data_IF_112682398051
#
_entry.id   IF_112682398051
#
_cell.length_a   1.000
_cell.length_b   1.000
_cell.length_c   1.000
_cell.angle_alpha   90.00
_cell.angle_beta   90.00
_cell.angle_gamma   90.00
#
_symmetry.space_group_name_H-M   'P 1'
#
loop_
_entity.id
_entity.type
_entity.pdbx_description
1 polymer ?
#
# COMPACT_ATOMS: atom_id res chain seq x y z
N UNK A 1 12.62 -10.20 2.66
CA UNK A 1 11.94 -11.10 1.36
C UNK A 1 10.51 -10.23 1.42
N UNK A 2 10.26 -10.12 0.00
CA UNK A 2 8.83 -9.31 0.00
C UNK A 2 7.57 -10.32 -0.34
N UNK A 3 6.57 -9.92 0.52
CA UNK A 3 5.67 -11.00 0.61
C UNK A 3 4.51 -10.08 0.77
N UNK A 4 2.82 -10.49 -0.25
CA UNK A 4 1.89 -10.04 -0.88
C UNK A 4 0.74 -11.03 0.06
N UNK A 5 0.21 -10.44 0.70
CA UNK A 5 -1.25 -11.22 0.66
C UNK A 5 -2.58 -10.79 0.27
N UNK A 6 -3.33 -11.92 -0.83
CA UNK A 6 -4.03 -11.61 -1.38
C UNK A 6 -5.57 -12.15 -0.83
N UNK A 7 -6.46 -11.39 -0.80
CA UNK A 7 -7.54 -12.31 -0.53
C UNK A 7 -8.91 -11.79 -1.19
N UNK A 8 -9.96 -13.06 -1.52
CA UNK A 8 -11.35 -12.53 -2.15
C UNK A 8 -12.13 -12.81 -1.22
N UNK A 9 -12.93 -12.13 -0.58
CA UNK A 9 -13.97 -12.96 0.32
C UNK A 9 -13.40 -13.52 1.46
N UNK A 10 -13.50 -14.77 2.02
CA UNK A 10 -13.35 -15.43 2.93
C UNK A 10 -11.77 -16.01 2.66
N UNK A 11 -11.42 -16.19 1.27
CA UNK A 11 -9.75 -17.19 0.79
C UNK A 11 -9.15 -15.78 0.92
N UNK A 12 -7.85 -16.03 1.76
CA UNK A 12 -6.86 -15.19 2.10
C UNK A 12 -5.37 -16.15 1.69
N UNK A 13 -4.24 -15.82 1.31
CA UNK A 13 -3.07 -16.10 0.53
C UNK A 13 -2.06 -15.68 0.68
N UNK A 14 -0.98 -15.65 1.18
CA UNK A 14 0.36 -14.93 1.41
C UNK A 14 1.48 -15.37 -0.38
N UNK A 15 1.60 -14.34 -0.93
CA UNK A 15 2.29 -14.80 -1.98
C UNK A 15 3.83 -14.27 -1.98
N UNK A 16 4.55 -14.84 -2.99
CA UNK A 16 6.02 -14.05 -3.44
C UNK A 16 5.49 -13.33 -4.52
N UNK A 17 6.42 -12.75 -4.93
CA UNK A 17 6.59 -11.77 -6.07
C UNK A 17 6.45 -12.64 -7.40
N UNK A 18 7.54 -14.18 -7.20
CA UNK A 18 7.49 -14.97 -8.12
C UNK A 18 6.60 -15.34 -8.55
N UNK A 19 5.25 -15.45 -7.64
CA UNK A 19 4.32 -16.08 -7.65
C UNK A 19 2.94 -15.42 -8.13
N UNK A 20 3.35 -13.67 -8.09
CA UNK A 20 2.28 -13.07 -8.62
C UNK A 20 2.25 -12.94 -10.03
N UNK A 21 1.43 -14.00 -10.27
CA UNK A 21 0.81 -13.63 -11.87
C UNK A 21 -0.57 -14.37 -11.63
N UNK A 22 -1.29 -13.99 -12.95
CA UNK A 22 -2.92 -14.13 -13.24
C UNK A 22 -2.92 -15.14 -13.45
N UNK A 23 -2.20 -16.40 -13.71
CA UNK A 23 -2.76 -17.81 -14.39
C UNK A 23 -2.36 -18.54 -12.55
N UNK A 24 -1.36 -18.23 -11.67
CA UNK A 24 -1.68 -19.09 -10.00
C UNK A 24 -2.55 -18.29 -9.37
N UNK A 25 -3.03 -16.95 -9.65
CA UNK A 25 -4.32 -16.22 -9.06
C UNK A 25 -5.46 -16.53 -9.26
N UNK A 26 -5.56 -16.94 -10.60
CA UNK A 26 -6.70 -17.85 -11.12
C UNK A 26 -6.93 -18.73 -10.62
N UNK A 27 -5.95 -19.74 -10.28
CA UNK A 27 -6.07 -21.52 -9.73
C UNK A 27 -6.61 -21.23 -8.24
N UNK A 28 -5.96 -20.10 -7.81
CA UNK A 28 -6.07 -20.32 -6.07
C UNK A 28 -7.79 -19.62 -5.96
N UNK A 29 -7.71 -19.15 -6.47
CA UNK A 29 -9.27 -17.91 -6.48
C UNK A 29 -10.22 -18.04 -7.13
N UNK A 30 -9.95 -19.49 -7.76
CA UNK A 30 -11.31 -19.45 -9.04
C UNK A 30 -11.89 -18.50 -10.32
N UNK A 31 -11.26 -17.69 -10.55
CA UNK A 31 -11.50 -16.63 -11.10
C UNK A 31 -10.95 -16.71 -12.71
N UNK A 32 -11.85 -16.00 -13.74
CA UNK A 32 -10.78 -16.24 -15.16
C UNK A 32 -9.65 -15.32 -14.89
N UNK A 33 -8.29 -16.15 -15.85
CA UNK A 33 -7.49 -15.40 -15.98
C UNK A 33 -7.44 -13.69 -16.82
N UNK A 34 -8.20 -13.54 -17.61
CA UNK A 34 -8.69 -12.34 -18.54
C UNK A 34 -9.30 -11.30 -17.38
N UNK A 35 -9.67 -11.52 -16.70
CA UNK A 35 -10.66 -10.22 -16.00
C UNK A 35 -10.06 -9.93 -14.84
N UNK A 36 -8.90 -10.40 -14.48
CA UNK A 36 -8.21 -10.49 -13.10
C UNK A 36 -7.68 -8.88 -12.92
N UNK A 37 -7.73 -8.40 -11.62
CA UNK A 37 -7.38 -7.00 -11.28
C UNK A 37 -7.01 -6.68 -9.43
N UNK A 38 -6.15 -6.58 -9.33
CA UNK A 38 -6.21 -6.39 -7.82
C UNK A 38 -6.74 -4.88 -7.18
N UNK A 39 -7.13 -4.74 -6.02
CA UNK A 39 -7.48 -3.48 -5.61
C UNK A 39 -6.53 -3.69 -3.92
N UNK A 40 -6.15 -2.11 -3.73
CA UNK A 40 -5.20 -2.08 -2.48
C UNK A 40 -6.46 -1.52 -1.93
N UNK A 41 -5.81 -0.71 -0.04
CA UNK A 41 -6.89 -0.33 0.67
C UNK A 41 -7.64 0.84 0.57
N UNK A 42 -6.80 1.90 -0.67
CA UNK A 42 -7.44 2.65 -0.94
C UNK A 42 -8.54 2.34 -2.30
N UNK A 43 -8.72 1.19 -2.92
CA UNK A 43 -9.31 0.88 -3.67
C UNK A 43 -8.96 1.50 -5.42
N UNK A 44 -7.55 1.36 -5.30
CA UNK A 44 -7.09 2.06 -6.88
C UNK A 44 -7.04 0.13 -7.51
N UNK A 45 -7.42 0.54 -8.49
CA UNK A 45 -7.08 -0.96 -9.40
C UNK A 45 -5.92 -1.15 -10.14
N UNK A 46 -5.22 -2.28 -9.56
CA UNK A 46 -3.65 -2.86 -10.28
C UNK A 46 -4.13 -3.86 -11.28
N UNK A 47 -3.79 -3.35 -12.36
CA UNK A 47 -3.83 -4.34 -13.76
C UNK A 47 -2.44 -5.28 -13.79
N UNK A 48 -2.44 -6.32 -14.55
CA UNK A 48 -1.52 -7.22 -14.93
C UNK A 48 -0.87 -6.37 -15.99
N UNK A 49 0.08 -6.87 -16.35
CA UNK A 49 0.95 -6.47 -17.71
C UNK A 49 0.34 -7.67 -19.06
N UNK A 50 0.90 -7.38 -19.99
CA UNK A 50 0.66 -7.76 -21.26
C UNK A 50 1.06 -9.78 -20.94
N UNK A 51 1.53 -9.66 -20.02
CA UNK A 51 2.69 -11.48 -19.85
C UNK A 51 1.88 -12.12 -18.78
N UNK A 52 0.70 -11.26 -18.45
CA UNK A 52 -0.01 -11.82 -17.06
C UNK A 52 0.72 -11.14 -15.79
N UNK A 53 1.23 -10.75 -15.51
CA UNK A 53 2.26 -10.19 -14.39
C UNK A 53 1.88 -9.24 -13.54
N UNK A 54 1.56 -9.07 -12.26
CA UNK A 54 1.79 -8.09 -11.67
C UNK A 54 2.92 -7.29 -11.27
N UNK A 55 3.35 -6.14 -11.44
CA UNK A 55 4.43 -5.24 -11.42
C UNK A 55 4.56 -4.90 -9.95
N UNK A 56 5.66 -5.44 -9.12
CA UNK A 56 5.82 -5.36 -7.41
C UNK A 56 6.12 -4.02 -7.06
N UNK A 57 6.35 -3.05 -7.90
CA UNK A 57 6.29 -1.48 -7.82
C UNK A 57 5.41 -0.89 -7.67
N UNK A 58 4.04 -1.57 -8.04
CA UNK A 58 2.92 -0.87 -7.94
C UNK A 58 2.03 -1.50 -6.71
N UNK A 59 3.03 -2.72 -5.69
CA UNK A 59 2.81 -3.28 -4.48
C UNK A 59 3.83 -2.83 -3.80
N UNK A 60 2.99 -2.17 -2.00
CA UNK A 60 3.55 -2.18 -0.85
C UNK A 60 4.22 -3.67 -0.65
N UNK A 61 5.39 -4.14 0.02
CA UNK A 61 5.59 -4.93 0.99
C UNK A 61 4.12 -5.01 2.09
N UNK A 62 4.29 -6.35 2.10
CA UNK A 62 3.62 -7.04 3.31
C UNK A 62 1.90 -6.29 3.35
N UNK A 63 1.38 -5.43 2.14
CA UNK A 63 0.28 -5.01 1.53
C UNK A 63 -0.71 -5.82 1.41
N UNK A 64 -1.98 -5.90 1.55
CA UNK A 64 -3.12 -6.31 1.41
C UNK A 64 -3.84 -5.79 0.06
N UNK A 65 -4.25 -6.87 -0.35
CA UNK A 65 -4.93 -6.33 -1.95
C UNK A 65 -6.17 -7.83 -1.80
N UNK A 66 -6.97 -6.98 -2.78
CA UNK A 66 -8.65 -8.02 -2.85
C UNK A 66 -7.96 -7.98 -4.34
N UNK A 67 -8.49 -9.36 -4.80
CA UNK A 67 -8.24 -10.31 -6.32
C UNK A 67 -9.95 -9.99 -6.46
N UNK A 68 -10.11 -9.64 -7.82
CA UNK A 68 -11.30 -9.22 -8.31
C UNK A 68 -10.99 -10.15 -9.66
N UNK A 69 -12.56 -10.39 -10.94
CA UNK A 69 -12.29 -11.47 -11.26
C UNK A 69 -13.71 -12.32 -11.32
N UNK A 70 -13.89 -12.55 -12.75
CA UNK A 70 -14.94 -13.50 -13.31
C UNK A 70 -15.00 -14.31 -12.46
N UNK A 71 -15.84 -15.05 -12.06
CA UNK A 71 -15.72 -16.24 -11.47
C UNK A 71 -15.63 -17.62 -12.65
N UNK A 72 -14.76 -18.54 -12.93
CA UNK A 72 -14.12 -19.32 -13.93
C UNK A 72 -15.85 -20.44 -13.88
N UNK A 73 -16.41 -20.38 -14.87
CA UNK A 73 -17.60 -20.99 -15.26
C UNK A 73 -17.11 -22.54 -15.39
N UNK A 74 -17.25 -23.13 -14.25
CA UNK A 74 -16.49 -24.74 -14.28
C UNK A 74 -17.22 -24.99 -12.30
N UNK A 75 -18.02 -24.95 -12.09
CA UNK A 75 -18.58 -24.97 -10.95
C UNK A 75 -20.10 -24.76 -10.98
N UNK A 76 -21.40 -24.64 -11.76
CA UNK A 76 -22.66 -24.69 -11.64
C UNK A 76 -23.31 -25.27 -13.04
N UNK A 77 -23.22 -26.51 -13.72
CA UNK A 77 -24.06 -26.71 -14.05
C UNK A 77 -24.96 -27.64 -13.08
N UNK A 78 -26.54 -26.57 -12.81
CA UNK A 78 -27.50 -27.62 -11.94
C UNK A 78 -28.04 -27.95 -12.95
N UNK A 79 -28.42 -29.50 -12.09
CA UNK A 79 -29.77 -30.28 -12.71
C UNK A 79 -30.77 -30.11 -12.93
N UNK A 80 -31.72 -30.17 -14.01
CA UNK A 80 -32.73 -29.83 -14.27
C UNK A 80 -33.98 -30.11 -12.94
N UNK A 81 -35.00 -28.94 -13.22
CA UNK A 81 -36.25 -29.10 -12.11
C UNK A 81 -37.22 -30.87 -12.67
N UNK A 82 -37.40 -31.75 -12.11
CA UNK A 82 -38.51 -32.31 -12.14
C UNK A 82 -39.99 -31.95 -11.72
N UNK A 83 -40.77 -32.20 -12.61
CA UNK A 83 -42.33 -31.31 -12.55
C UNK A 83 -43.08 -32.25 -11.27
N UNK A 84 -43.85 -31.07 -10.86
CA UNK A 84 -45.06 -31.16 -9.71
C UNK A 84 -46.11 -32.22 -9.96
N UNK A 85 -46.40 -32.86 -8.69
CA UNK A 85 -47.67 -33.22 -8.12
C UNK A 85 -47.92 -33.60 -7.21
N UNK A 86 -49.34 -33.39 -6.60
CA UNK A 86 -49.39 -32.57 -5.01
C UNK A 86 -50.25 -34.18 -4.75
N UNK A 87 -50.36 -34.39 -3.60
CA UNK A 87 -51.49 -34.43 -2.35
C UNK A 87 -51.40 -34.97 -0.54
N UNK A 88 -51.82 -34.10 -0.52
CA UNK A 88 -52.26 -34.34 1.11
C UNK A 88 -51.96 -35.49 2.08
N UNK A 89 -51.85 -35.16 3.18
CA UNK A 89 -52.43 -35.05 4.15
C UNK A 89 -51.83 -35.86 5.64
N UNK A 90 -52.64 -34.90 7.03
CA UNK A 90 -52.57 -35.61 7.98
C UNK A 90 -51.61 -35.60 9.32
N UNK A 91 -51.89 -35.16 10.75
CA UNK A 91 -51.39 -34.92 11.85
C UNK A 91 -50.40 -34.89 12.40
N UNK A 92 -49.83 -34.26 13.63
CA UNK A 92 -50.39 -34.09 14.54
C UNK A 92 -49.39 -33.97 16.05
N UNK A 93 -50.01 -33.05 16.90
CA UNK A 93 -49.13 -32.84 18.17
C UNK A 93 -48.00 -32.03 18.13
N UNK A 94 -48.50 -30.84 19.20
CA UNK A 94 -47.68 -30.17 20.31
C UNK A 94 -47.19 -31.03 21.33
N UNK A 95 -46.70 -30.62 22.42
CA UNK A 95 -47.13 -29.97 23.60
C UNK A 95 -46.07 -28.58 23.88
N UNK A 96 -47.13 -27.86 24.58
CA UNK A 96 -46.34 -26.53 25.38
C UNK A 96 -45.77 -27.15 26.32
N UNK A 97 -44.56 -26.63 26.94
CA UNK A 97 -44.93 -26.37 28.65
C UNK A 97 -44.32 -24.89 29.00
N UNK A 98 -44.84 -24.60 29.91
CA UNK A 98 -44.88 -23.15 30.68
C UNK A 98 -44.47 -23.42 31.97
N UNK A 99 -43.59 -22.66 32.55
CA UNK A 99 -43.71 -22.77 34.40
C UNK A 99 -43.35 -21.73 34.68
N UNK A 100 -44.24 -20.69 35.68
CA UNK A 100 -44.52 -20.11 36.14
C UNK A 100 -43.30 -19.99 37.41
N UNK A 101 -42.64 -18.42 38.00
CA UNK A 101 -42.10 -18.31 39.29
C UNK A 101 -43.36 -18.10 40.59
N UNK A 102 -42.33 -18.46 41.43
CA UNK A 102 -43.15 -17.80 42.96
C UNK A 102 -42.60 -16.97 43.35
N UNK A 103 -42.90 -16.11 44.65
CA UNK A 103 -42.61 -14.72 45.12
C UNK A 103 -42.02 -15.23 46.70
N UNK A 104 -41.54 -14.93 47.62
CA UNK A 104 -41.52 -14.34 49.02
C UNK A 104 -41.42 -15.23 49.72
N UNK A 105 -41.20 -14.92 51.33
CA UNK A 105 -40.32 -13.91 51.71
C UNK A 105 -39.76 -14.76 52.67
N UNK A 106 -38.24 -14.50 53.46
CA UNK A 106 -38.06 -13.96 54.77
C UNK A 106 -38.29 -15.04 55.78
N UNK A 107 -37.39 -14.92 56.98
CA UNK A 107 -36.47 -14.16 57.92
C UNK A 107 -35.63 -14.82 58.45
N UNK A 108 -34.15 -14.36 59.03
CA UNK A 108 -33.16 -14.82 60.31
C UNK A 108 -33.22 -16.19 60.87
N UNK A 109 -31.75 -16.27 61.25
CA UNK A 109 -30.82 -15.42 61.67
C UNK A 109 -29.58 -16.40 62.70
N UNK A 110 -28.27 -15.35 62.35
CA UNK A 110 -26.57 -15.58 63.08
C UNK A 110 -26.17 -16.49 62.50
N UNK A 111 -24.13 -16.77 62.57
CA UNK A 111 -23.44 -15.54 63.40
C UNK A 111 -22.70 -14.57 62.74
N UNK A 112 -22.14 -13.38 62.69
CA UNK A 112 -20.95 -12.79 63.17
C UNK A 112 -19.87 -13.27 63.20
N UNK A 113 -18.75 -12.70 62.16
CA UNK A 113 -18.02 -12.79 62.06
C UNK A 113 -17.49 -11.92 60.52
N UNK A 114 -15.96 -11.09 60.75
CA UNK A 114 -15.75 -10.19 59.51
C UNK A 114 -16.19 -9.81 58.57
N UNK A 115 -16.35 -8.60 58.91
CA UNK A 115 -16.79 -6.70 58.05
C UNK A 115 -15.57 -5.76 58.09
N UNK A 116 -14.31 -6.52 58.27
CA UNK A 116 -12.84 -5.54 58.70
C UNK A 116 -11.93 -6.11 57.65
N UNK A 117 -11.75 -6.56 56.49
CA UNK A 117 -10.68 -6.14 55.71
C UNK A 117 -11.77 -6.84 54.25
N UNK A 118 -11.99 -6.23 52.57
CA UNK A 118 -10.49 -5.62 52.11
C UNK A 118 -11.40 -4.57 50.96
N UNK A 119 -10.78 -2.93 51.72
CA UNK A 119 -10.90 -2.11 50.63
C UNK A 119 -9.81 -1.72 50.04
N UNK A 120 -8.55 -2.04 50.47
CA UNK A 120 -7.23 -1.54 50.33
C UNK A 120 -7.16 -2.16 48.24
N UNK A 121 -7.46 -3.49 48.37
CA UNK A 121 -7.79 -3.64 46.66
C UNK A 121 -8.38 -3.17 45.86
N UNK A 122 -9.33 -2.61 46.41
CA UNK A 122 -10.30 -1.99 45.03
C UNK A 122 -9.75 -0.54 44.73
N UNK A 123 -9.06 0.21 45.94
CA UNK A 123 -8.41 1.30 45.70
C UNK A 123 -7.17 1.07 44.73
N UNK A 124 -6.48 -0.24 45.26
CA UNK A 124 -5.39 -0.25 44.18
C UNK A 124 -5.90 -0.61 42.64
N UNK A 125 -7.05 -1.14 42.77
CA UNK A 125 -7.22 -1.81 41.34
C UNK A 125 -7.77 -0.33 40.50
N UNK A 126 -8.91 0.74 41.02
CA UNK A 126 -8.98 1.86 40.43
C UNK A 126 -7.65 2.59 40.28
N UNK A 127 -6.37 3.14 41.51
CA UNK A 127 -5.47 3.64 40.64
C UNK A 127 -4.79 2.92 39.55
N UNK A 128 -4.70 1.25 39.21
CA UNK A 128 -4.31 1.14 37.93
C UNK A 128 -5.03 1.34 36.94
N UNK A 129 -6.33 1.35 36.80
CA UNK A 129 -7.20 1.56 36.28
C UNK A 129 -7.19 3.31 35.49
N UNK A 130 -6.81 4.27 36.72
CA UNK A 130 -6.62 5.62 36.29
C UNK A 130 -5.19 6.01 35.93
N UNK A 131 -4.39 5.36 35.53
CA UNK A 131 -2.88 5.17 35.45
C UNK A 131 -3.26 4.82 33.80
N UNK A 132 -4.15 3.80 33.81
CA UNK A 132 -4.28 3.27 32.26
C UNK A 132 -4.94 4.14 31.48
N UNK A 133 -5.77 4.33 32.13
CA UNK A 133 -6.58 5.88 31.28
C UNK A 133 -5.32 7.00 31.19
N UNK A 134 -4.82 7.57 31.65
CA UNK A 134 -3.66 8.85 31.24
C UNK A 134 -2.57 8.10 30.37
N UNK A 135 -2.23 6.99 30.43
CA UNK A 135 -1.62 6.77 29.54
C UNK A 135 -2.79 6.18 27.70
N UNK A 136 -3.60 5.82 27.96
CA UNK A 136 -4.06 5.54 27.15
C UNK A 136 -4.71 6.84 26.05
N UNK A 137 -4.59 8.28 27.31
CA UNK A 137 -5.04 9.52 26.44
C UNK A 137 -4.08 10.21 25.79
N UNK A 138 -2.65 9.98 26.39
CA UNK A 138 -0.91 10.09 25.98
C UNK A 138 -0.87 9.42 24.05
N UNK A 139 -1.58 8.02 24.46
CA UNK A 139 -2.05 7.30 22.92
C UNK A 139 -2.83 7.99 21.69
N UNK A 140 -3.57 8.77 22.51
CA UNK A 140 -4.75 9.44 21.05
C UNK A 140 -3.79 10.63 21.00
N UNK A 141 -3.47 11.14 22.05
CA UNK A 141 -2.50 12.62 21.14
C UNK A 141 -1.19 12.05 20.36
N UNK A 142 -0.47 11.15 20.42
CA UNK A 142 0.28 10.36 19.46
C UNK A 142 -0.12 9.68 18.69
N UNK A 143 -1.27 9.57 18.71
CA UNK A 143 -2.65 9.56 17.29
C UNK A 143 -2.62 10.06 16.09
N UNK A 144 -3.09 11.30 16.88
CA UNK A 144 -3.17 12.71 16.76
C UNK A 144 -1.71 13.32 15.66
N UNK A 145 -0.88 13.16 16.53
CA UNK A 145 0.45 13.74 15.99
C UNK A 145 0.87 12.91 14.63
N UNK A 146 0.41 11.53 14.72
CA UNK A 146 0.83 10.60 13.37
C UNK A 146 -0.06 11.03 12.30
N UNK A 147 -1.49 11.03 12.70
CA UNK A 147 -2.04 11.52 11.73
C UNK A 147 -1.82 13.21 11.17
N UNK A 148 -1.29 13.82 12.12
CA UNK A 148 -1.25 15.65 11.36
C UNK A 148 0.33 15.19 10.57
N UNK A 149 1.30 14.39 10.78
CA UNK A 149 2.36 13.97 9.99
C UNK A 149 2.22 13.57 9.03
N UNK A 150 1.52 12.46 8.93
CA UNK A 150 0.95 11.77 7.71
C UNK A 150 -0.22 12.70 6.64
N UNK A 151 -1.03 13.37 7.41
CA UNK A 151 -1.86 14.52 6.09
C UNK A 151 -1.60 16.11 5.95
N UNK A 152 -0.12 16.45 6.42
CA UNK A 152 0.37 17.30 6.68
C UNK A 152 2.35 17.38 5.35
N UNK A 153 2.02 15.90 5.17
CA UNK A 153 2.70 15.33 4.33
C UNK A 153 2.51 15.49 3.07
N UNK A 154 1.45 16.07 2.10
CA UNK A 154 0.82 16.42 1.24
C UNK A 154 1.19 15.07 0.39
N UNK A 155 0.33 14.61 -0.37
CA UNK A 155 -0.27 13.77 -1.04
C UNK A 155 1.21 13.50 -2.34
N UNK A 156 2.51 12.93 -1.47
CA UNK A 156 3.64 12.67 -2.26
C UNK A 156 3.28 11.26 -3.00
N UNK A 157 2.72 11.59 -3.94
CA UNK A 157 3.27 10.60 -5.41
C UNK A 157 4.32 9.97 -5.14
N UNK A 158 4.82 9.34 -4.32
CA UNK A 158 6.30 8.47 -4.06
C UNK A 158 6.57 7.74 -5.80
N UNK A 159 7.51 8.21 -6.01
CA UNK A 159 7.93 7.93 -7.72
C UNK A 159 9.15 6.91 -7.43
N UNK A 160 8.73 5.66 -7.00
CA UNK A 160 10.05 4.91 -6.74
C UNK A 160 11.06 4.03 -8.13
N UNK A 161 11.51 5.45 -8.17
CA UNK A 161 13.57 4.79 -9.12
C UNK A 161 13.84 3.68 -8.99
N UNK A 162 14.28 2.61 -9.89
CA UNK A 162 15.04 1.68 -10.13
C UNK A 162 16.12 2.40 -10.17
N UNK A 163 17.35 1.85 -9.84
CA UNK A 163 19.00 2.08 -9.84
C UNK A 163 19.29 2.42 -10.98
N UNK A 164 18.85 1.61 -12.02
CA UNK A 164 19.25 1.91 -13.65
C UNK A 164 18.50 2.89 -14.05
N UNK A 165 17.34 3.65 -13.52
CA UNK A 165 16.34 4.77 -13.87
C UNK A 165 17.32 6.41 -13.33
N UNK A 166 18.04 6.12 -12.25
CA UNK A 166 18.62 7.13 -11.55
C UNK A 166 19.64 7.00 -12.27
N UNK A 167 20.49 6.01 -12.85
CA UNK A 167 21.70 6.17 -13.96
C UNK A 167 21.06 6.89 -15.13
N UNK A 168 20.45 6.53 -15.55
CA UNK A 168 20.02 6.96 -16.49
C UNK A 168 19.59 8.76 -16.73
N UNK A 169 19.25 8.87 -15.85
CA UNK A 169 19.04 10.28 -15.88
C UNK A 169 20.08 10.95 -15.36
N UNK A 170 20.94 10.23 -14.05
CA UNK A 170 22.43 11.22 -14.15
C UNK A 170 23.10 11.31 -15.17
N UNK A 171 23.14 10.15 -16.30
CA UNK A 171 23.28 10.09 -17.72
C UNK A 171 23.55 11.05 -18.46
N UNK A 172 22.02 11.58 -18.28
CA UNK A 172 21.26 12.66 -19.59
C UNK A 172 21.76 14.06 -18.95
N UNK A 173 21.38 14.16 -17.60
CA UNK A 173 21.42 15.34 -16.90
C UNK A 173 22.64 15.87 -15.84
N UNK A 174 23.42 14.93 -16.05
CA UNK A 174 25.09 14.91 -15.32
C UNK A 174 25.39 16.23 -16.17
N UNK A 175 26.34 16.90 -15.71
CA UNK A 175 27.59 17.75 -16.18
C UNK A 175 28.48 16.96 -16.86
N UNK A 176 28.99 16.81 -17.75
CA UNK A 176 30.64 15.82 -18.33
C UNK A 176 31.94 16.32 -17.89
N UNK A 177 31.39 17.40 -17.01
CA UNK A 177 33.25 17.92 -16.77
C UNK A 177 32.92 17.88 -15.14
N UNK A 178 32.31 18.29 -14.66
CA UNK A 178 32.02 18.15 -13.04
C UNK A 178 31.25 16.92 -12.41
N UNK A 179 30.69 16.23 -13.66
CA UNK A 179 29.94 14.49 -13.36
C UNK A 179 28.74 15.04 -12.32
N UNK A 180 28.54 16.24 -11.64
CA UNK A 180 27.33 17.01 -11.08
C UNK A 180 25.77 17.02 -11.31
N UNK A 181 24.88 17.77 -10.92
CA UNK A 181 23.57 17.76 -11.47
C UNK A 181 23.98 18.94 -12.00
N UNK A 182 23.38 19.51 -13.61
CA UNK A 182 23.80 20.34 -14.40
C UNK A 182 23.11 21.76 -13.29
N UNK A 183 23.59 22.95 -13.78
CA UNK A 183 23.11 23.93 -13.14
C UNK A 183 23.54 25.30 -14.40
N UNK A 184 22.54 25.81 -14.41
CA UNK A 184 22.34 26.79 -16.38
C UNK A 184 22.83 25.35 -17.56
N UNK A 185 22.19 24.68 -17.64
CA UNK A 185 22.24 23.53 -18.75
C UNK A 185 22.75 24.64 -20.53
N UNK A 186 24.13 24.24 -20.69
CA UNK A 186 24.27 24.13 -22.09
C UNK A 186 24.09 22.86 -22.82
N UNK A 187 23.58 23.32 -24.01
CA UNK A 187 23.11 22.46 -25.52
C UNK A 187 24.18 22.71 -26.13
N UNK A 188 24.38 21.66 -27.31
CA UNK A 188 25.82 21.58 -28.05
C UNK A 188 24.87 21.08 -29.11
N UNK A 189 25.21 22.01 -30.29
CA UNK A 189 24.69 21.75 -31.81
C UNK A 189 24.81 20.39 -32.11
N UNK A 190 26.43 20.41 -31.88
CA UNK A 190 27.12 19.13 -32.83
C UNK A 190 26.96 17.15 -32.58
N UNK A 191 26.71 17.51 -31.06
CA UNK A 191 26.04 16.25 -30.61
C UNK A 191 23.94 16.54 -30.18
N UNK A 192 23.57 17.38 -30.55
CA UNK A 192 22.39 17.65 -30.15
C UNK A 192 21.98 17.59 -28.46
N UNK A 193 22.43 17.41 -27.89
CA UNK A 193 22.65 17.47 -26.81
C UNK A 193 22.62 18.25 -25.43
N UNK A 194 22.08 18.44 -23.82
CA UNK A 194 23.29 18.81 -23.09
C UNK A 194 24.60 18.18 -22.59
N UNK A 195 25.35 19.30 -22.33
CA UNK A 195 27.02 18.66 -22.34
C UNK A 195 27.71 19.30 -20.77
N UNK A 196 26.63 19.86 -20.12
CA UNK A 196 27.08 19.96 -19.02
C UNK A 196 26.42 21.62 -18.07
N UNK A 197 27.21 22.42 -17.28
CA UNK A 197 27.10 23.48 -16.32
C UNK A 197 27.38 24.19 -17.30
N UNK A 198 27.17 25.70 -17.51
CA UNK A 198 27.51 27.29 -18.26
C UNK A 198 28.98 27.30 -17.47
N UNK A 199 29.05 27.61 -16.26
CA UNK A 199 30.50 27.70 -15.59
C UNK A 199 31.95 26.46 -16.43
N UNK A 200 31.09 25.10 -16.69
CA UNK A 200 32.31 24.15 -16.35
C UNK A 200 32.69 23.64 -17.78
N UNK A 201 31.77 24.38 -18.49
CA UNK A 201 31.58 24.54 -20.57
C UNK A 201 32.21 25.64 -20.73
N UNK A 202 32.36 26.79 -19.86
CA UNK A 202 33.04 28.13 -20.56
C UNK A 202 34.45 28.23 -19.85
N UNK A 203 34.99 27.18 -18.79
CA UNK A 203 36.14 26.71 -18.36
C UNK A 203 36.46 25.76 -19.28
N UNK A 204 36.10 25.24 -19.78
CA UNK A 204 36.73 23.87 -21.09
C UNK A 204 36.78 24.67 -22.56
N UNK A 205 36.33 24.99 -22.97
CA UNK A 205 36.11 26.10 -23.88
C UNK A 205 37.60 26.92 -23.67
N UNK A 206 38.09 27.10 -22.58
CA UNK A 206 39.16 28.37 -22.46
C UNK A 206 40.97 27.27 -22.71
N UNK A 207 40.14 25.75 -22.59
CA UNK A 207 41.69 24.70 -22.45
C UNK A 207 41.35 24.05 -24.08
N UNK A 208 40.66 23.61 -24.51
CA UNK A 208 39.58 22.64 -25.32
C UNK A 208 39.01 23.55 -26.58
N UNK A 209 39.31 23.10 -27.99
CA UNK A 209 39.04 23.59 -28.93
C UNK A 209 37.49 22.29 -29.48
N UNK A 210 37.40 21.19 -29.16
CA UNK A 210 36.57 20.42 -28.73
C UNK A 210 35.37 20.29 -27.83
N UNK A 211 34.17 19.24 -28.71
CA UNK A 211 32.92 19.37 -27.75
C UNK A 211 33.30 18.25 -26.34
N UNK A 212 33.07 18.28 -25.14
CA UNK A 212 33.33 16.98 -24.23
C UNK A 212 32.83 15.74 -24.60
N UNK A 213 31.51 15.67 -25.25
CA UNK A 213 30.80 14.75 -25.40
C UNK A 213 31.35 13.58 -26.93
N UNK A 214 31.27 14.29 -27.97
CA UNK A 214 31.71 13.78 -29.51
C UNK A 214 32.85 13.99 -30.10
N UNK A 215 33.62 15.01 -29.33
CA UNK A 215 34.94 15.93 -30.24
C UNK A 215 34.86 16.07 -31.33
N UNK A 216 33.86 17.09 -31.41
CA UNK A 216 33.68 17.42 -33.00
C UNK A 216 34.19 18.97 -32.69
N UNK A 217 34.92 19.82 -33.49
CA UNK A 217 36.12 20.89 -33.15
C UNK A 217 34.51 21.98 -33.60
N UNK A 218 33.78 22.02 -34.68
CA UNK A 218 32.70 23.20 -35.02
C UNK A 218 31.53 22.44 -33.39
N UNK A 219 31.57 23.80 -32.71
CA UNK A 219 30.56 23.64 -31.94
C UNK A 219 30.00 24.86 -32.24
N UNK A 220 28.17 25.13 -31.72
CA UNK A 220 27.90 26.19 -31.49
C UNK A 220 27.13 25.60 -29.91
N UNK A 221 27.44 26.52 -28.62
CA UNK A 221 26.43 26.47 -27.70
C UNK A 221 25.12 27.60 -27.15
N UNK A 222 24.75 26.42 -27.01
CA UNK A 222 23.22 27.63 -26.49
C UNK A 222 22.87 27.42 -24.48
N UNK A 223 23.36 28.52 -24.18
CA UNK A 223 21.79 28.03 -22.80
C UNK A 223 20.55 27.85 -22.90
N UNK A 224 20.58 26.65 -22.15
CA UNK A 224 18.81 26.21 -21.84
C UNK A 224 18.30 27.10 -20.97
N UNK A 225 17.04 28.02 -21.17
CA UNK A 225 16.95 28.33 -20.12
C UNK A 225 15.32 27.83 -20.20
N UNK A 226 14.70 28.15 -18.77
CA UNK A 226 13.55 27.13 -17.71
C UNK A 226 13.52 25.81 -18.13
N UNK A 227 14.87 25.20 -17.68
CA UNK A 227 14.78 23.66 -17.22
C UNK A 227 15.47 23.78 -16.25
N UNK A 228 16.18 25.04 -15.33
CA UNK A 228 16.87 24.84 -14.20
C UNK A 228 15.77 24.47 -13.43
N UNK A 229 14.74 25.23 -13.25
CA UNK A 229 13.12 24.60 -12.29
C UNK A 229 13.40 22.83 -11.95
N UNK A 230 12.94 22.61 -13.10
CA UNK A 230 12.71 20.89 -13.41
C UNK A 230 14.14 19.81 -12.82
N UNK A 231 15.19 20.66 -13.03
CA UNK A 231 16.45 20.21 -12.92
C UNK A 231 16.70 20.40 -11.21
N UNK A 232 15.96 21.37 -10.50
CA UNK A 232 15.96 21.62 -9.48
C UNK A 232 15.49 20.37 -8.44
N UNK A 233 14.29 19.52 -8.95
CA UNK A 233 13.95 18.42 -8.13
C UNK A 233 14.57 17.53 -8.58
N UNK A 234 15.56 16.99 -9.87
CA UNK A 234 16.71 16.16 -9.64
C UNK A 234 18.06 16.27 -9.06
N UNK A 235 18.30 17.03 -8.63
CA UNK A 235 19.21 17.67 -7.81
C UNK A 235 19.50 16.53 -6.68
N UNK A 236 18.21 16.24 -5.97
CA UNK A 236 18.84 14.61 -5.33
C UNK A 236 19.14 13.16 -5.51
N UNK A 237 18.67 13.87 -6.62
CA UNK A 237 19.25 12.12 -7.39
C UNK A 237 20.82 12.13 -7.79
N UNK A 238 21.76 12.99 -7.59
CA UNK A 238 23.03 13.22 -7.66
C UNK A 238 24.01 13.30 -6.81
#
# INVERSE_FOLDING_TARGET
>A
MDTYVLFLREKRVTVRPEDLKTEKIAVIFQVQKDTIYLTDDHNIAIFPEENGHFISVDLVDRGHYEVHGDASASAAAAPPPPPATATAAAADQRPRFAFQRPVASAVARTKAFQSRREDTGLQDVVAEIEEVIEAAQGLKEVTKSIKEVTEGTGKATLLCLQEGEVNALKTVFGCLVCTGPVEKPIFSSCCRSIIGCRSCIQQWEHSHDYCPKCRCQDRETNEVAGLDEALAVLRKLF
#
